data_IF_818312952705
#
_entry.id   IF_818312952705
#
_cell.length_a   1.000
_cell.length_b   1.000
_cell.length_c   1.000
_cell.angle_alpha   90.00
_cell.angle_beta   90.00
_cell.angle_gamma   90.00
#
_symmetry.space_group_name_H-M   'P 1'
#
loop_
_entity.id
_entity.type
_entity.pdbx_description
1 polymer ?
#
# COMPACT_ATOMS: atom_id res chain seq x y z
N UNK A 1 -11.95 43.97 9.49
CA UNK A 1 -13.23 43.96 10.48
C UNK A 1 -12.65 42.59 11.38
N UNK A 2 -12.69 42.63 12.75
CA UNK A 2 -12.65 42.19 13.96
C UNK A 2 -14.03 41.25 14.64
N UNK A 3 -14.24 40.14 14.38
CA UNK A 3 -14.96 40.00 15.33
C UNK A 3 -14.53 38.45 15.96
N UNK A 4 -14.22 39.40 17.01
CA UNK A 4 -14.28 38.59 18.50
C UNK A 4 -15.58 38.04 19.29
N UNK A 5 -15.83 36.77 19.18
CA UNK A 5 -16.64 36.29 20.24
C UNK A 5 -15.92 35.14 21.08
N UNK A 6 -16.07 35.74 22.37
CA UNK A 6 -15.96 35.21 23.99
C UNK A 6 -17.41 34.51 24.32
N UNK A 7 -17.79 34.04 24.75
CA UNK A 7 -18.62 33.49 25.67
C UNK A 7 -18.90 31.84 26.35
N UNK A 8 -18.31 30.97 27.02
CA UNK A 8 -19.01 31.29 28.70
C UNK A 8 -18.50 30.34 29.24
N UNK A 9 -17.56 30.03 30.60
CA UNK A 9 -17.90 29.22 31.44
C UNK A 9 -19.74 28.70 31.99
N UNK A 10 -19.66 27.72 32.53
CA UNK A 10 -20.47 26.81 33.09
C UNK A 10 -20.15 25.83 33.84
N UNK A 11 -19.45 26.21 35.32
CA UNK A 11 -19.87 25.80 36.15
C UNK A 11 -20.25 23.95 36.58
N UNK A 12 -19.36 23.37 37.38
CA UNK A 12 -19.44 22.12 38.74
C UNK A 12 -20.70 21.54 39.00
N UNK A 13 -20.93 20.43 38.80
CA UNK A 13 -21.96 19.94 40.26
C UNK A 13 -21.01 18.41 41.12
N UNK A 14 -20.51 18.17 41.59
CA UNK A 14 -19.66 17.38 42.42
C UNK A 14 -21.50 16.75 43.12
N UNK A 15 -21.62 15.50 42.58
CA UNK A 15 -22.27 14.57 43.56
C UNK A 15 -21.28 13.55 44.26
N UNK A 16 -21.45 13.55 45.54
CA UNK A 16 -20.67 12.65 46.21
C UNK A 16 -21.87 11.72 46.34
N UNK A 17 -21.51 10.27 45.84
CA UNK A 17 -22.41 9.10 46.43
C UNK A 17 -21.94 8.00 47.29
N UNK A 18 -21.62 8.54 48.37
CA UNK A 18 -20.77 7.28 49.53
C UNK A 18 -22.04 5.92 49.29
N UNK A 19 -21.81 5.41 48.82
CA UNK A 19 -22.11 3.87 48.86
C UNK A 19 -21.26 2.25 49.04
N UNK A 20 -21.24 1.97 50.68
CA UNK A 20 -20.73 0.70 50.58
C UNK A 20 -21.13 -0.42 50.71
N UNK A 21 -20.67 -0.88 49.70
CA UNK A 21 -21.28 -2.43 49.30
C UNK A 21 -20.39 -3.54 48.61
N UNK A 22 -19.74 -4.60 49.75
CA UNK A 22 -19.19 -5.42 48.99
C UNK A 22 -19.68 -6.61 48.28
N UNK A 23 -19.71 -6.29 46.96
CA UNK A 23 -19.63 -7.75 45.98
C UNK A 23 -18.92 -7.40 45.05
N UNK A 24 -17.70 -8.75 45.22
CA UNK A 24 -16.88 -8.77 44.65
C UNK A 24 -17.68 -9.43 43.07
N UNK A 25 -17.57 -8.39 41.69
CA UNK A 25 -18.39 -8.95 40.26
C UNK A 25 -16.57 -9.81 40.14
N UNK A 26 -16.94 -11.43 39.64
CA UNK A 26 -16.08 -11.74 39.20
C UNK A 26 -15.73 -10.99 37.62
N UNK A 27 -15.06 -10.48 37.45
CA UNK A 27 -14.80 -9.75 36.06
C UNK A 27 -14.72 -11.28 35.15
N UNK A 28 -15.60 -11.03 33.79
CA UNK A 28 -15.12 -12.41 33.02
C UNK A 28 -13.74 -11.66 32.20
N UNK A 29 -12.88 -12.61 32.13
CA UNK A 29 -11.80 -12.38 31.13
C UNK A 29 -12.18 -12.71 30.24
N UNK A 30 -12.32 -11.18 29.84
CA UNK A 30 -12.46 -11.45 27.92
C UNK A 30 -11.30 -11.61 27.51
N UNK A 31 -10.81 -13.22 27.31
CA UNK A 31 -9.96 -13.41 26.41
C UNK A 31 -10.40 -13.35 25.11
N UNK A 32 -9.91 -11.86 25.02
CA UNK A 32 -9.86 -11.47 23.25
C UNK A 32 -8.58 -12.28 22.80
N UNK A 33 -9.00 -13.05 22.43
CA UNK A 33 -8.45 -14.17 20.88
C UNK A 33 -7.78 -12.99 19.93
N UNK A 34 -6.75 -12.37 20.29
CA UNK A 34 -6.67 -11.75 18.71
C UNK A 34 -5.58 -13.06 17.92
N UNK A 35 -6.95 -13.18 16.92
CA UNK A 35 -6.26 -14.13 15.73
C UNK A 35 -5.51 -12.91 14.89
N UNK A 36 -4.27 -13.01 15.48
CA UNK A 36 -3.73 -12.79 14.04
C UNK A 36 -3.57 -12.90 12.89
N UNK A 37 -4.18 -13.03 12.12
CA UNK A 37 -4.72 -13.77 10.66
C UNK A 37 -2.98 -13.65 10.32
N UNK A 38 -2.27 -14.27 9.92
CA UNK A 38 -0.88 -14.40 8.89
C UNK A 38 -1.33 -14.69 7.66
N UNK A 39 -0.41 -13.72 7.12
CA UNK A 39 -0.50 -13.02 5.87
C UNK A 39 0.12 -14.27 4.75
N UNK A 40 -0.94 -15.00 3.97
CA UNK A 40 -0.54 -15.54 3.32
C UNK A 40 1.16 -15.19 2.53
N UNK A 41 1.97 -16.25 2.23
CA UNK A 41 2.73 -16.28 0.99
C UNK A 41 2.22 -16.22 -0.06
N UNK A 42 3.18 -15.30 -1.00
CA UNK A 42 3.01 -15.62 -2.76
C UNK A 42 3.45 -17.09 -3.14
N UNK A 43 2.16 -17.42 -3.71
CA UNK A 43 2.02 -18.70 -4.74
C UNK A 43 2.08 -18.96 -5.90
N UNK A 44 1.20 -17.79 -6.27
CA UNK A 44 1.04 -17.07 -8.08
C UNK A 44 2.55 -16.23 -8.51
N UNK A 45 3.21 -16.28 -9.31
CA UNK A 45 4.01 -15.43 -10.26
C UNK A 45 3.36 -15.02 -11.57
N UNK A 46 3.30 -13.72 -12.14
CA UNK A 46 2.71 -13.31 -13.09
C UNK A 46 3.81 -12.37 -13.65
N UNK A 47 4.05 -12.16 -15.07
CA UNK A 47 5.31 -11.14 -15.59
C UNK A 47 4.40 -10.29 -16.28
N UNK A 48 4.61 -8.69 -16.11
CA UNK A 48 4.70 -7.52 -16.63
C UNK A 48 5.53 -6.75 -17.57
N UNK A 49 5.29 -7.32 -18.90
CA UNK A 49 6.42 -6.57 -19.68
C UNK A 49 5.78 -5.18 -20.47
N UNK A 50 6.37 -4.22 -20.68
CA UNK A 50 6.04 -3.22 -21.82
C UNK A 50 6.93 -2.32 -22.36
N UNK A 51 7.12 -1.22 -22.84
CA UNK A 51 7.60 -0.21 -23.49
C UNK A 51 6.85 1.10 -22.78
N UNK A 52 7.64 1.65 -21.77
CA UNK A 52 7.20 3.28 -21.03
C UNK A 52 8.38 4.11 -22.00
N UNK A 53 7.22 4.91 -22.35
CA UNK A 53 7.63 6.30 -22.90
C UNK A 53 8.40 7.51 -22.08
N UNK A 54 9.25 8.18 -22.36
CA UNK A 54 9.62 9.14 -21.64
C UNK A 54 8.07 10.31 -21.29
N UNK A 55 8.45 10.57 -19.85
CA UNK A 55 7.14 11.43 -18.87
C UNK A 55 6.05 10.29 -18.86
N UNK A 56 5.72 8.87 -19.32
CA UNK A 56 5.19 8.16 -19.52
C UNK A 56 5.01 7.28 -18.55
N UNK A 57 3.63 6.56 -18.01
CA UNK A 57 3.34 5.39 -17.17
C UNK A 57 2.86 4.18 -18.13
N UNK A 58 3.04 2.93 -17.43
CA UNK A 58 1.88 1.75 -17.92
C UNK A 58 1.66 1.43 -16.74
N UNK A 59 0.59 0.54 -16.76
CA UNK A 59 0.47 -0.62 -15.69
C UNK A 59 -0.45 -1.84 -15.93
N UNK A 60 -0.71 -2.93 -15.15
CA UNK A 60 -1.13 -4.42 -15.18
C UNK A 60 -1.70 -4.58 -14.31
N UNK A 61 -2.88 -4.86 -14.41
CA UNK A 61 -4.28 -5.29 -13.33
C UNK A 61 -4.46 -7.07 -12.80
N UNK A 62 -4.29 -7.27 -11.91
CA UNK A 62 -4.16 -8.56 -10.95
C UNK A 62 -5.40 -9.14 -9.98
N UNK A 63 -5.90 -9.94 -9.80
CA UNK A 63 -6.61 -10.41 -8.56
C UNK A 63 -6.10 -11.14 -7.84
N UNK A 64 -5.75 -11.08 -6.38
CA UNK A 64 -5.85 -11.76 -5.31
C UNK A 64 -7.02 -12.09 -4.64
N UNK A 65 -7.11 -13.77 -4.04
CA UNK A 65 -8.80 -14.30 -3.70
C UNK A 65 -8.28 -13.91 -2.08
N UNK A 66 -7.12 -14.23 -2.13
CA UNK A 66 -6.89 -14.26 -0.31
C UNK A 66 -6.57 -13.42 0.47
N UNK A 67 -6.12 -13.00 1.98
CA UNK A 67 -5.91 -12.11 2.39
C UNK A 67 -4.00 -12.93 2.06
N UNK A 68 -2.92 -11.91 1.93
CA UNK A 68 -2.02 -11.66 2.01
C UNK A 68 -0.66 -11.19 1.14
N UNK A 69 0.92 -11.71 0.82
CA UNK A 69 1.47 -10.88 0.44
C UNK A 69 1.61 -10.66 -0.53
N UNK A 70 1.96 -9.51 -1.09
CA UNK A 70 2.17 -8.79 -2.51
C UNK A 70 3.51 -8.70 -3.06
N UNK A 71 4.36 -9.18 -3.91
CA UNK A 71 6.07 -8.76 -3.78
C UNK A 71 5.77 -8.05 -5.49
N UNK A 72 6.11 -6.79 -5.63
CA UNK A 72 6.05 -6.39 -7.22
C UNK A 72 7.94 -6.32 -7.12
N UNK A 73 8.85 -7.03 -8.14
CA UNK A 73 9.88 -7.02 -8.52
C UNK A 73 10.20 -6.29 -10.20
N UNK A 74 10.82 -5.03 -10.20
CA UNK A 74 11.21 -4.61 -10.79
C UNK A 74 12.42 -5.44 -11.34
N UNK A 75 11.95 -6.39 -12.69
CA UNK A 75 13.15 -7.24 -12.97
C UNK A 75 14.51 -6.80 -14.00
N UNK A 76 13.90 -6.25 -15.01
CA UNK A 76 15.03 -5.33 -15.74
C UNK A 76 14.48 -4.15 -16.41
N UNK A 77 14.92 -3.02 -17.08
CA UNK A 77 15.09 -2.14 -17.64
C UNK A 77 16.35 -1.89 -18.63
N UNK A 78 15.60 -1.36 -20.13
CA UNK A 78 16.56 -1.30 -20.76
C UNK A 78 15.87 -0.62 -22.06
N UNK A 79 17.06 -0.42 -23.33
CA UNK A 79 16.70 0.03 -24.23
C UNK A 79 17.52 0.87 -24.96
N UNK A 80 17.69 1.44 -26.04
CA UNK A 80 18.39 1.88 -27.18
C UNK A 80 18.61 3.55 -26.07
N UNK A 81 19.90 3.79 -25.77
CA UNK A 81 20.67 4.85 -25.00
C UNK A 81 19.76 4.76 -23.55
N UNK A 82 18.80 4.29 -22.87
CA UNK A 82 18.30 3.58 -21.46
C UNK A 82 19.64 2.52 -20.50
N UNK A 83 20.11 2.95 -19.97
CA UNK A 83 20.85 1.97 -18.84
C UNK A 83 20.35 1.31 -18.09
N UNK A 84 20.89 0.58 -17.64
CA UNK A 84 19.96 -0.62 -16.41
C UNK A 84 20.19 -0.28 -15.14
N UNK A 85 20.24 0.72 -15.25
CA UNK A 85 20.63 1.08 -13.61
C UNK A 85 19.85 2.18 -13.71
N UNK A 86 19.08 2.80 -14.84
CA UNK A 86 17.86 3.97 -14.59
C UNK A 86 16.61 3.20 -13.52
N UNK A 87 16.16 4.58 -12.87
CA UNK A 87 15.75 4.54 -11.64
C UNK A 87 14.34 5.00 -12.71
N UNK A 88 13.38 3.85 -12.16
CA UNK A 88 11.92 3.87 -12.32
C UNK A 88 10.81 3.84 -11.48
N UNK A 89 9.61 4.37 -11.21
CA UNK A 89 9.11 4.77 -10.43
C UNK A 89 7.95 3.19 -10.46
N UNK A 90 8.13 2.92 -9.76
CA UNK A 90 7.41 1.24 -8.87
C UNK A 90 6.18 1.28 -8.16
N UNK A 91 4.98 0.62 -8.15
CA UNK A 91 4.23 1.16 -7.64
C UNK A 91 2.76 -0.12 -7.54
N UNK A 92 2.16 -0.14 -6.14
CA UNK A 92 0.80 -1.13 -6.44
C UNK A 92 0.00 -0.25 -5.57
N UNK A 93 -1.51 -0.45 -5.75
CA UNK A 93 -2.33 0.38 -6.04
C UNK A 93 -3.69 -0.07 -6.17
N UNK A 94 -5.00 0.26 -6.36
CA UNK A 94 -5.84 0.06 -7.55
C UNK A 94 -6.43 0.29 -8.75
N UNK A 95 -7.13 -0.40 -9.60
CA UNK A 95 -7.66 0.17 -11.12
C UNK A 95 -8.38 1.57 -10.55
N UNK A 96 -8.34 2.30 -11.70
CA UNK A 96 -9.57 3.81 -11.48
C UNK A 96 -9.73 4.17 -12.75
N UNK A 97 -10.61 3.19 -13.61
CA UNK A 97 -10.82 3.42 -15.00
C UNK A 97 -9.45 3.40 -16.39
N UNK A 98 -8.71 4.37 -16.81
CA UNK A 98 -7.76 4.11 -17.57
C UNK A 98 -6.33 4.21 -16.70
N UNK A 99 -6.18 4.24 -15.51
CA UNK A 99 -5.25 4.39 -14.36
C UNK A 99 -4.82 3.49 -13.59
N UNK A 100 -4.12 3.59 -12.69
CA UNK A 100 -3.64 2.68 -11.29
C UNK A 100 -3.26 3.78 -10.50
N UNK A 101 -4.32 4.02 -9.47
CA UNK A 101 -3.92 4.98 -8.57
C UNK A 101 -3.22 4.39 -7.67
N UNK A 102 -1.99 4.64 -7.17
CA UNK A 102 -0.92 3.67 -6.36
C UNK A 102 -1.18 4.25 -4.70
N UNK A 103 -1.14 3.37 -3.54
CA UNK A 103 -1.10 3.67 -2.59
C UNK A 103 0.39 3.47 -1.65
N UNK A 104 1.16 2.58 -2.67
CA UNK A 104 2.38 2.28 -2.28
C UNK A 104 3.18 2.62 -3.54
N UNK A 105 4.39 3.65 -3.64
CA UNK A 105 5.41 3.84 -4.22
C UNK A 105 6.90 4.02 -3.97
N UNK A 106 7.71 3.35 -4.65
CA UNK A 106 8.94 3.91 -5.01
C UNK A 106 9.90 3.66 -6.01
N UNK A 107 10.50 4.83 -6.21
CA UNK A 107 11.94 4.78 -7.07
C UNK A 107 13.02 3.26 -7.09
N UNK A 108 13.03 3.24 -7.73
CA UNK A 108 14.31 1.99 -7.93
C UNK A 108 14.58 1.42 -9.40
N UNK A 109 15.82 1.02 -9.26
CA UNK A 109 16.54 0.48 -10.19
C UNK A 109 16.06 -1.08 -10.28
N UNK A 110 16.24 -1.76 -11.85
CA UNK A 110 16.53 -3.09 -11.84
C UNK A 110 16.91 -3.98 -10.79
N UNK A 111 16.18 -4.76 -10.20
CA UNK A 111 16.58 -5.81 -9.33
C UNK A 111 16.81 -7.39 -9.14
N UNK A 112 16.81 -8.23 -8.36
CA UNK A 112 16.43 -9.49 -8.06
C UNK A 112 15.49 -9.38 -6.81
N UNK A 113 15.41 -8.39 -6.37
CA UNK A 113 14.48 -8.42 -4.85
C UNK A 113 13.47 -7.62 -4.96
N UNK A 114 12.26 -8.00 -4.59
CA UNK A 114 11.12 -7.26 -4.19
C UNK A 114 11.54 -5.81 -3.76
N UNK A 115 11.16 -4.86 -4.51
CA UNK A 115 11.48 -3.47 -4.56
C UNK A 115 10.14 -2.92 -3.45
N UNK A 116 8.88 -3.73 -4.04
CA UNK A 116 7.80 -3.41 -3.19
C UNK A 116 6.92 -4.52 -2.71
N UNK A 117 6.90 -4.60 -1.04
CA UNK A 117 6.38 -5.96 -0.38
C UNK A 117 5.31 -5.09 0.37
N UNK A 118 4.05 -5.75 0.64
CA UNK A 118 3.01 -5.54 1.90
C UNK A 118 1.81 -6.81 1.72
N UNK A 119 1.47 -6.59 3.20
CA UNK A 119 0.07 -7.70 2.97
C UNK A 119 -0.85 -6.76 2.54
N UNK A 120 -2.23 -7.57 1.90
CA UNK A 120 -2.96 -6.94 1.35
C UNK A 120 -4.23 -8.13 1.41
N UNK A 121 -5.31 -7.61 1.44
CA UNK A 121 -7.15 -8.08 1.76
C UNK A 121 -7.47 -8.82 -0.15
N UNK A 122 -8.04 -9.88 0.14
CA UNK A 122 -8.38 -10.50 -1.16
C UNK A 122 -8.90 -8.99 -1.73
N UNK A 123 -8.56 -9.06 -3.16
CA UNK A 123 -8.78 -7.46 -4.18
C UNK A 123 -8.78 -7.76 -5.61
N UNK A 124 -8.98 -6.39 -6.64
CA UNK A 124 -8.42 -6.21 -7.61
C UNK A 124 -7.13 -5.26 -7.35
N UNK A 125 -6.31 -5.57 -8.04
CA UNK A 125 -4.87 -4.20 -7.37
C UNK A 125 -3.95 -4.50 -8.95
N UNK A 126 -3.22 -3.13 -8.95
CA UNK A 126 -2.50 -2.81 -10.30
C UNK A 126 -1.46 -2.88 -9.80
N UNK A 127 0.10 -3.37 -10.18
CA UNK A 127 1.03 -2.82 -10.73
C UNK A 127 1.57 -2.05 -11.15
N UNK A 128 2.19 -0.50 -10.99
CA UNK A 128 2.54 0.63 -12.03
C UNK A 128 4.00 0.63 -12.39
N UNK A 129 4.25 1.17 -13.42
CA UNK A 129 5.66 1.36 -13.62
C UNK A 129 5.48 2.90 -14.32
N UNK A 130 6.49 3.91 -13.84
CA UNK A 130 5.94 5.10 -14.31
C UNK A 130 7.53 5.91 -14.58
N UNK A 131 7.61 6.57 -15.74
CA UNK A 131 8.81 7.69 -15.69
C UNK A 131 9.08 8.62 -14.57
N UNK A 132 10.01 9.15 -13.75
CA UNK A 132 10.03 9.92 -12.97
C UNK A 132 11.28 11.39 -13.36
N UNK A 133 11.55 10.83 -14.51
CA UNK A 133 11.65 12.46 -15.37
C UNK A 133 13.57 11.36 -15.38
N UNK A 134 13.69 10.23 -15.15
CA UNK A 134 14.92 10.03 -15.63
C UNK A 134 14.80 9.26 -17.28
N UNK A 135 14.27 9.21 -18.32
CA UNK A 135 14.29 8.82 -19.33
C UNK A 135 14.44 9.44 -20.37
N UNK A 136 15.36 9.57 -21.69
CA UNK A 136 15.64 10.31 -21.91
C UNK A 136 15.02 9.91 -23.41
N UNK A 137 14.85 8.22 -23.80
CA UNK A 137 14.10 8.04 -24.85
C UNK A 137 13.39 6.69 -24.06
N UNK A 138 12.65 6.09 -25.09
CA UNK A 138 11.43 4.91 -24.88
C UNK A 138 12.65 3.50 -23.91
N UNK A 139 11.70 3.00 -23.23
CA UNK A 139 12.33 1.88 -22.23
C UNK A 139 11.50 0.99 -22.02
N UNK A 140 12.01 -0.15 -22.29
CA UNK A 140 11.59 -1.75 -22.31
C UNK A 140 11.29 -2.25 -20.98
N UNK A 141 10.73 -2.71 -20.35
CA UNK A 141 11.06 -3.01 -18.95
C UNK A 141 10.13 -3.98 -18.54
N UNK A 142 10.21 -5.35 -17.24
CA UNK A 142 9.75 -6.50 -16.64
C UNK A 142 9.75 -6.41 -15.66
N UNK A 143 8.35 -6.53 -15.08
CA UNK A 143 8.03 -6.46 -13.82
C UNK A 143 7.53 -7.75 -13.30
N UNK A 144 7.92 -8.44 -12.24
CA UNK A 144 7.20 -9.88 -11.41
C UNK A 144 6.58 -9.68 -10.17
N UNK A 145 5.40 -10.07 -10.62
CA UNK A 145 4.20 -9.71 -9.84
C UNK A 145 3.93 -10.76 -9.16
N UNK A 146 4.26 -11.15 -7.70
CA UNK A 146 4.60 -12.39 -7.20
C UNK A 146 2.83 -12.12 -5.90
N UNK A 147 1.96 -12.79 -5.95
CA UNK A 147 0.99 -12.96 -5.27
C UNK A 147 0.09 -14.02 -4.51
N UNK A 148 -0.64 -14.16 -3.43
CA UNK A 148 -0.94 -15.62 -2.53
C UNK A 148 -2.45 -16.11 -4.18
#
# INVERSE_FOLDING_TARGET
MIRLHAFTALIATLVLCVGCGDDSPTSPTDTSTSSSTTAAAPTISEEFSSTLLVGGSKFYSFTTSTYGTINLTLTSVGGNFVPSTVMLGLGIGQPSGTDCVTTTNVNTAAGSSAQVTGAYSAGVYCAKVSDIGNLYAPASFNVTIAYP
#
